data_IF_072814544065
#
_entry.id   IF_072814544065
#
_cell.length_a   1.000
_cell.length_b   1.000
_cell.length_c   1.000
_cell.angle_alpha   90.00
_cell.angle_beta   90.00
_cell.angle_gamma   90.00
#
_symmetry.space_group_name_H-M   'P 1'
#
loop_
_entity.id
_entity.type
_entity.pdbx_description
1 polymer ?
#
# COMPACT_ATOMS: atom_id res chain seq x y z
N UNK A 1 3.00 4.38 -33.64
CA UNK A 1 2.42 4.12 -32.36
C UNK A 1 3.78 3.63 -31.33
N UNK A 2 4.01 4.65 -30.54
CA UNK A 2 5.27 4.14 -29.51
C UNK A 2 4.87 3.42 -27.95
N UNK A 3 4.64 2.24 -28.38
CA UNK A 3 4.56 1.80 -26.80
C UNK A 3 4.88 2.49 -25.70
N UNK A 4 4.04 2.94 -24.49
CA UNK A 4 4.28 2.97 -22.87
C UNK A 4 5.24 2.00 -22.13
N UNK A 5 6.16 2.35 -22.55
CA UNK A 5 7.33 1.18 -21.72
C UNK A 5 8.08 1.69 -20.12
N UNK A 6 7.69 3.05 -20.76
CA UNK A 6 8.56 3.80 -19.48
C UNK A 6 7.87 4.51 -18.52
N UNK A 7 6.12 3.79 -17.60
CA UNK A 7 5.74 4.06 -17.09
C UNK A 7 5.61 3.14 -16.04
N UNK A 8 5.49 1.89 -16.03
CA UNK A 8 5.53 0.81 -15.13
C UNK A 8 6.31 0.81 -14.33
N UNK A 9 7.88 0.47 -14.85
CA UNK A 9 8.76 0.31 -13.90
C UNK A 9 9.19 1.54 -12.77
N UNK A 10 9.19 2.26 -13.39
CA UNK A 10 9.12 3.69 -12.14
C UNK A 10 7.92 3.45 -11.47
N UNK A 11 6.86 3.46 -11.40
CA UNK A 11 5.96 3.33 -10.45
C UNK A 11 6.02 2.07 -9.63
N UNK A 12 6.18 1.00 -10.49
CA UNK A 12 6.49 -0.46 -9.51
C UNK A 12 7.76 -0.35 -8.69
N UNK A 13 8.89 0.64 -9.01
CA UNK A 13 10.29 0.81 -8.50
C UNK A 13 9.24 1.69 -6.90
N UNK A 14 8.73 2.56 -7.34
CA UNK A 14 8.10 3.89 -5.84
C UNK A 14 7.36 2.41 -5.21
N UNK A 15 6.54 1.77 -5.31
CA UNK A 15 5.91 1.13 -4.50
C UNK A 15 6.36 0.15 -3.60
N UNK A 16 7.87 -0.66 -3.71
CA UNK A 16 9.03 -1.49 -3.92
C UNK A 16 9.32 -0.79 -2.59
N UNK A 17 9.46 0.10 -3.07
CA UNK A 17 10.51 1.62 -2.07
C UNK A 17 9.11 2.15 -0.82
N UNK A 18 8.25 2.79 -1.16
CA UNK A 18 7.32 2.20 -0.04
C UNK A 18 7.01 1.67 0.88
N UNK A 19 6.62 0.37 0.52
CA UNK A 19 6.52 -0.83 0.98
C UNK A 19 8.12 -1.31 1.67
N UNK A 20 9.00 -0.86 1.71
CA UNK A 20 9.86 -1.24 2.08
C UNK A 20 10.32 -0.24 3.47
N UNK A 21 9.84 1.09 3.69
CA UNK A 21 10.03 1.89 3.92
C UNK A 21 8.82 1.42 5.36
N UNK A 22 7.40 1.22 4.56
CA UNK A 22 6.84 0.92 5.36
C UNK A 22 6.91 -0.26 6.41
N UNK A 23 7.56 -1.38 5.97
CA UNK A 23 7.59 -2.47 6.61
C UNK A 23 8.65 -1.97 7.68
N UNK A 24 9.74 -1.35 7.45
CA UNK A 24 11.38 -1.18 8.80
C UNK A 24 10.42 0.11 9.54
N UNK A 25 9.53 0.83 9.24
CA UNK A 25 8.82 1.85 10.30
C UNK A 25 7.91 0.91 10.94
N UNK A 26 7.03 0.21 10.37
CA UNK A 26 6.54 -0.78 11.17
C UNK A 26 6.90 -1.70 11.90
N UNK A 27 8.17 -2.51 11.67
CA UNK A 27 8.55 -3.38 12.72
C UNK A 27 9.31 -2.41 13.66
N UNK A 28 9.78 -1.24 13.58
CA UNK A 28 10.31 -0.63 14.62
C UNK A 28 9.27 0.00 15.82
N UNK A 29 7.85 -0.05 15.18
CA UNK A 29 6.70 0.11 16.02
C UNK A 29 6.45 -0.78 16.73
N UNK A 30 6.47 -1.49 16.12
CA UNK A 30 6.01 -3.26 16.87
C UNK A 30 6.69 -3.65 17.99
N UNK A 31 7.65 -3.16 17.99
CA UNK A 31 8.99 -3.64 19.42
C UNK A 31 9.33 -4.92 19.30
N UNK A 32 9.09 -5.84 18.02
CA UNK A 32 9.24 -7.22 17.94
C UNK A 32 10.83 -7.70 17.95
N UNK A 33 11.54 -8.46 18.20
CA UNK A 33 12.93 -8.80 18.50
C UNK A 33 13.51 -9.09 16.89
N UNK A 34 14.53 -8.39 16.54
CA UNK A 34 15.54 -8.64 15.27
C UNK A 34 15.34 -9.93 14.64
N UNK A 35 15.53 -10.91 15.57
CA UNK A 35 15.18 -12.73 15.27
C UNK A 35 13.98 -13.13 14.66
N UNK A 36 12.76 -12.39 15.12
CA UNK A 36 12.04 -12.60 14.64
C UNK A 36 11.38 -11.63 13.45
N UNK A 37 12.38 -10.95 13.10
CA UNK A 37 12.04 -10.15 11.74
C UNK A 37 11.24 -11.02 10.37
N UNK A 38 12.08 -11.93 10.36
CA UNK A 38 11.31 -12.94 9.28
C UNK A 38 9.71 -13.28 9.15
N UNK A 39 9.67 -13.79 10.64
CA UNK A 39 8.11 -14.47 11.32
C UNK A 39 7.07 -13.33 11.21
N UNK A 40 7.93 -12.04 11.47
CA UNK A 40 6.70 -10.80 11.82
C UNK A 40 6.51 -10.38 10.48
N UNK A 41 7.58 -10.24 9.44
CA UNK A 41 7.13 -10.08 7.73
C UNK A 41 6.56 -10.94 7.48
N UNK A 42 6.44 -11.94 7.27
CA UNK A 42 5.42 -12.85 6.51
C UNK A 42 4.14 -12.54 7.10
N UNK A 43 3.60 -12.70 8.62
CA UNK A 43 2.73 -12.33 8.79
C UNK A 43 1.97 -11.01 8.42
N UNK A 44 2.82 -9.77 8.80
CA UNK A 44 2.36 -7.86 8.47
C UNK A 44 2.28 -8.46 6.95
N UNK A 45 3.02 -8.96 5.74
CA UNK A 45 2.66 -8.94 5.06
C UNK A 45 1.41 -9.22 3.78
N UNK A 46 1.21 -11.04 4.77
CA UNK A 46 -0.42 -11.23 4.52
C UNK A 46 -1.31 -9.97 4.73
N UNK A 47 -1.19 -9.50 5.97
CA UNK A 47 -2.54 -8.52 5.89
C UNK A 47 -2.31 -7.63 5.22
N UNK A 48 -1.12 -6.89 4.62
CA UNK A 48 -1.19 -5.56 3.73
C UNK A 48 -1.52 -5.90 2.45
N UNK A 49 -2.25 -4.91 1.51
CA UNK A 49 -2.36 -4.87 0.15
C UNK A 49 -1.48 -4.10 -0.38
N UNK A 50 -0.40 -4.32 -1.05
CA UNK A 50 0.40 -3.75 -1.44
C UNK A 50 0.40 -2.35 -2.19
N UNK A 51 -0.97 -2.41 -2.73
CA UNK A 51 -1.30 -1.01 -3.70
C UNK A 51 -1.58 -0.30 -2.33
N UNK A 52 -1.71 -0.30 -1.35
CA UNK A 52 -2.13 0.52 -0.50
C UNK A 52 -1.09 1.43 0.08
N UNK A 53 0.35 1.36 -0.64
CA UNK A 53 1.36 1.91 0.05
C UNK A 53 1.74 3.15 -1.51
N UNK A 54 0.91 2.79 -2.93
CA UNK A 54 1.31 3.61 -3.71
C UNK A 54 -0.21 4.20 -4.16
N UNK A 55 -1.48 3.82 -3.62
CA UNK A 55 -2.92 4.41 -3.98
C UNK A 55 -2.88 5.89 -4.02
N UNK A 56 -2.15 6.89 -3.42
CA UNK A 56 -2.11 8.19 -3.67
C UNK A 56 -1.62 8.48 -5.00
N UNK A 57 -0.48 7.88 -5.86
CA UNK A 57 0.23 7.84 -7.11
C UNK A 57 -1.06 7.34 -8.24
N UNK A 58 -1.83 6.61 -7.75
CA UNK A 58 -3.16 6.33 -8.79
C UNK A 58 -4.30 7.56 -9.20
N UNK A 59 -4.24 7.79 -10.07
CA UNK A 59 -5.47 9.04 -10.45
C UNK A 59 -6.66 8.92 -9.71
N UNK A 60 -7.73 9.34 -9.42
CA UNK A 60 -8.98 9.59 -8.93
C UNK A 60 -9.76 8.35 -9.41
N UNK A 61 -9.85 8.35 -11.17
CA UNK A 61 -10.54 7.37 -11.51
C UNK A 61 -10.10 5.95 -11.56
N UNK A 62 -8.75 5.90 -11.24
CA UNK A 62 -7.76 4.52 -11.40
C UNK A 62 -8.22 3.76 -10.00
N UNK A 63 -8.33 4.98 -9.09
CA UNK A 63 -8.28 4.44 -7.47
C UNK A 63 -9.87 3.71 -7.27
N UNK A 64 -10.55 4.36 -7.98
CA UNK A 64 -12.28 4.00 -7.81
C UNK A 64 -12.26 2.85 -8.80
N UNK A 65 -11.72 2.73 -9.46
CA UNK A 65 -11.72 1.11 -10.94
C UNK A 65 -11.55 0.11 -10.33
N UNK A 66 -10.25 0.50 -9.60
CA UNK A 66 -9.60 -0.72 -8.70
C UNK A 66 -10.54 -0.90 -7.34
N UNK A 67 -10.74 0.03 -6.54
CA UNK A 67 -11.80 -0.33 -4.81
C UNK A 67 -12.95 -1.27 -5.42
N UNK A 68 -13.75 -0.57 -6.89
CA UNK A 68 -14.55 -1.43 -7.53
C UNK A 68 -14.55 -2.71 -7.72
N UNK A 69 -13.14 -3.08 -8.00
CA UNK A 69 -12.81 -4.07 -8.82
C UNK A 69 -13.01 -5.43 -7.97
N UNK A 70 -12.36 -5.11 -6.30
CA UNK A 70 -12.51 -6.39 -5.26
C UNK A 70 -13.52 -6.61 -4.72
N UNK A 71 -13.12 -7.42 -4.30
CA UNK A 71 -14.27 -8.30 -3.36
C UNK A 71 -14.21 -7.52 -1.77
N UNK A 72 -15.42 -7.81 -1.28
CA UNK A 72 -15.92 -7.18 0.07
C UNK A 72 -14.61 -7.20 1.12
N UNK A 73 -13.85 -8.86 1.20
CA UNK A 73 -12.90 -9.17 2.12
C UNK A 73 -11.69 -7.87 1.65
N UNK A 74 -11.17 -8.07 0.14
CA UNK A 74 -10.32 -7.18 -0.20
C UNK A 74 -10.11 -5.52 0.08
N UNK A 75 -11.90 -5.35 0.04
CA UNK A 75 -11.76 -4.06 0.37
C UNK A 75 -11.66 -3.83 1.77
N UNK A 76 -12.19 -4.55 2.47
CA UNK A 76 -11.76 -4.61 3.77
C UNK A 76 -10.03 -4.41 4.19
N UNK A 77 -9.83 -5.40 3.72
CA UNK A 77 -8.44 -5.14 3.21
C UNK A 77 -6.91 -3.78 3.13
N UNK A 78 -7.81 -3.47 1.64
CA UNK A 78 -6.87 -2.12 1.27
C UNK A 78 -7.35 -0.95 2.26
N UNK A 79 -8.69 -0.80 2.76
CA UNK A 79 -9.21 0.03 3.78
C UNK A 79 -8.07 0.20 4.58
N UNK A 80 -7.71 -0.99 5.49
CA UNK A 80 -7.05 -1.33 6.85
C UNK A 80 -5.43 -1.01 6.54
N UNK A 81 -5.61 -1.70 5.10
CA UNK A 81 -3.83 -1.01 4.75
C UNK A 81 -3.59 0.00 4.27
N UNK A 82 -4.25 1.10 4.36
CA UNK A 82 -4.70 2.70 3.78
C UNK A 82 -4.39 3.28 5.08
N UNK A 83 -4.93 2.95 5.83
CA UNK A 83 -4.66 3.86 7.09
C UNK A 83 -3.69 3.25 7.68
N UNK A 84 -3.37 1.92 7.50
CA UNK A 84 -1.88 1.25 8.00
C UNK A 84 -0.70 2.68 7.01
N UNK A 85 -0.71 2.33 6.21
CA UNK A 85 0.11 3.44 5.07
C UNK A 85 0.18 5.06 5.75
N UNK A 86 -0.84 5.64 6.05
CA UNK A 86 -1.28 6.83 6.59
C UNK A 86 -0.47 7.17 7.74
N UNK A 87 -0.75 5.72 9.07
CA UNK A 87 0.03 6.08 10.17
C UNK A 87 1.18 5.63 10.07
N UNK A 88 1.91 5.68 8.84
CA UNK A 88 3.19 4.65 9.02
C UNK A 88 3.81 6.59 8.68
N UNK A 89 2.90 7.43 8.01
CA UNK A 89 3.51 8.87 7.09
C UNK A 89 3.96 8.03 5.68
N UNK A 90 3.27 7.08 4.60
CA UNK A 90 4.08 6.75 3.64
C UNK A 90 2.93 7.04 2.46
N UNK A 91 1.43 7.65 2.48
CA UNK A 91 0.80 8.11 1.93
C UNK A 91 -0.04 9.07 2.46
N UNK A 92 -0.47 10.07 1.73
CA UNK A 92 -1.64 11.06 2.23
C UNK A 92 -2.95 10.31 2.75
N UNK A 93 -4.06 10.64 3.48
CA UNK A 93 -4.78 10.28 4.29
C UNK A 93 -5.93 9.65 2.60
N UNK A 94 -6.67 8.31 3.18
CA UNK A 94 -7.28 8.41 2.33
C UNK A 94 -8.93 9.20 2.13
N UNK A 95 -8.73 10.52 1.56
CA UNK A 95 -9.38 11.50 0.86
C UNK A 95 -10.01 11.03 -0.32
N UNK A 96 -9.79 9.73 -1.03
CA UNK A 96 -9.65 9.16 -2.08
C UNK A 96 -11.39 9.20 -2.50
N UNK A 97 -12.51 8.55 -1.99
CA UNK A 97 -13.69 9.20 -1.75
C UNK A 97 -14.00 10.62 -2.04
N UNK A 98 -14.62 11.09 -2.78
CA UNK A 98 -15.38 12.67 -2.78
C UNK A 98 -16.38 12.17 -2.23
N UNK A 99 -16.63 12.90 -0.89
CA UNK A 99 -17.66 12.95 -0.18
C UNK A 99 -19.05 13.02 -0.88
N UNK A 100 -19.67 11.88 0.24
CA UNK A 100 -21.23 12.10 -0.10
C UNK A 100 -21.68 13.18 0.33
#
# INVERSE_FOLDING_TARGET
MLKEAGNSSTKDAAILERLRIAQARAFELSGEDEHDFLNWLAAWSLEQDPVAYAFDLLGQQDRQRYFDSLSAAEKTRLVASLNTAHKLGICSPPGWRVSE
#
